data_IF_353045516777
#
_entry.id   IF_353045516777
#
_cell.length_a   1.000
_cell.length_b   1.000
_cell.length_c   1.000
_cell.angle_alpha   90.00
_cell.angle_beta   90.00
_cell.angle_gamma   90.00
#
_symmetry.space_group_name_H-M   'P 1'
#
loop_
_entity.id
_entity.type
_entity.pdbx_description
1 polymer ?
#
# COMPACT_ATOMS: atom_id res chain seq x y z
N UNK A 1 -5.70 -4.97 -41.86
CA UNK A 1 -4.81 -5.25 -40.35
C UNK A 1 -6.04 -5.30 -39.25
N UNK A 2 -7.23 -5.43 -39.62
CA UNK A 2 -8.14 -5.48 -38.30
C UNK A 2 -7.43 -6.52 -36.95
N UNK A 3 -7.45 -8.01 -37.54
CA UNK A 3 -7.01 -9.24 -36.92
C UNK A 3 -5.91 -8.49 -36.08
N UNK A 4 -4.60 -8.47 -35.87
CA UNK A 4 -3.65 -7.54 -35.14
C UNK A 4 -4.57 -6.22 -34.08
N UNK A 5 -5.00 -5.55 -34.60
CA UNK A 5 -5.67 -4.40 -33.76
C UNK A 5 -6.33 -5.08 -32.63
N UNK A 6 -7.17 -6.37 -32.82
CA UNK A 6 -8.07 -6.73 -32.40
C UNK A 6 -7.18 -7.81 -31.08
N UNK A 7 -6.16 -8.53 -31.87
CA UNK A 7 -4.77 -9.17 -30.91
C UNK A 7 -4.55 -8.21 -29.81
N UNK A 8 -3.99 -6.71 -30.11
CA UNK A 8 -3.48 -5.52 -29.19
C UNK A 8 -3.93 -5.12 -28.21
N UNK A 9 -5.81 -4.78 -28.75
CA UNK A 9 -6.57 -4.80 -27.61
C UNK A 9 -6.72 -5.76 -26.68
N UNK A 10 -6.87 -7.12 -27.32
CA UNK A 10 -7.25 -7.86 -26.35
C UNK A 10 -5.89 -8.16 -25.19
N UNK A 11 -4.84 -8.36 -25.60
CA UNK A 11 -3.52 -8.26 -24.86
C UNK A 11 -3.58 -6.85 -24.13
N UNK A 12 -3.57 -6.06 -24.29
CA UNK A 12 -3.83 -4.39 -23.65
C UNK A 12 -4.98 -4.94 -22.54
N UNK A 13 -6.06 -5.71 -22.78
CA UNK A 13 -6.96 -5.60 -21.98
C UNK A 13 -6.98 -6.83 -20.82
N UNK A 14 -5.52 -7.87 -20.98
CA UNK A 14 -5.55 -8.78 -20.23
C UNK A 14 -3.90 -8.39 -19.59
N UNK A 15 -3.33 -7.61 -19.51
CA UNK A 15 -2.22 -6.92 -19.14
C UNK A 15 -2.30 -5.92 -18.39
N UNK A 16 -3.73 -5.23 -18.49
CA UNK A 16 -3.81 -3.60 -17.59
C UNK A 16 -5.29 -4.07 -17.07
N UNK A 17 -6.21 -4.96 -17.28
CA UNK A 17 -7.13 -5.03 -16.82
C UNK A 17 -8.25 -3.96 -17.53
N UNK A 18 -8.25 -2.99 -18.30
CA UNK A 18 -9.30 -1.90 -18.95
C UNK A 18 -9.07 -2.38 -20.10
N UNK A 19 -10.65 -2.28 -20.68
CA UNK A 19 -11.22 -1.82 -22.03
C UNK A 19 -11.74 -0.50 -22.33
N UNK A 20 -11.21 0.03 -23.20
CA UNK A 20 -12.31 0.99 -23.66
C UNK A 20 -13.16 1.12 -24.12
N UNK A 21 -14.46 2.05 -24.12
CA UNK A 21 -15.74 1.43 -25.25
C UNK A 21 -16.00 3.44 -24.85
N UNK A 22 -15.53 3.37 -26.64
CA UNK A 22 -15.96 4.96 -26.38
C UNK A 22 -14.93 6.10 -25.77
N UNK A 23 -15.71 6.66 -25.21
CA UNK A 23 -15.26 7.83 -23.91
C UNK A 23 -15.46 7.52 -22.67
N UNK A 24 -15.46 6.30 -22.62
CA UNK A 24 -15.55 5.22 -20.92
C UNK A 24 -14.30 4.30 -20.89
N UNK A 25 -14.04 4.17 -19.95
CA UNK A 25 -13.24 2.73 -19.77
C UNK A 25 -14.32 1.69 -18.82
N UNK A 26 -13.94 -0.13 -18.89
CA UNK A 26 -14.48 -0.62 -17.92
C UNK A 26 -13.38 -1.39 -17.69
N UNK A 27 -13.35 -1.79 -15.90
CA UNK A 27 -12.63 -2.77 -15.27
C UNK A 27 -11.74 -2.17 -14.23
N UNK A 28 -10.70 -2.05 -13.39
CA UNK A 28 -9.88 -3.82 -14.28
C UNK A 28 -10.73 -5.04 -13.78
N UNK A 29 -10.34 -6.16 -14.67
CA UNK A 29 -11.68 -7.20 -14.78
C UNK A 29 -11.24 -8.38 -13.59
N UNK A 30 -10.41 -8.01 -12.94
CA UNK A 30 -9.52 -8.89 -11.83
C UNK A 30 -9.72 -8.82 -10.58
N UNK A 31 -10.48 -7.61 -10.42
CA UNK A 31 -11.38 -6.67 -9.27
C UNK A 31 -13.00 -7.19 -9.67
N UNK A 32 -13.52 -7.78 -10.60
CA UNK A 32 -14.98 -7.82 -11.01
C UNK A 32 -15.17 -8.84 -9.83
N UNK A 33 -14.52 -9.87 -9.08
CA UNK A 33 -14.69 -11.16 -8.66
C UNK A 33 -13.52 -11.25 -7.14
N UNK A 34 -13.95 -11.36 -6.41
CA UNK A 34 -12.95 -11.18 -4.97
C UNK A 34 -14.09 -12.54 -4.25
N UNK A 35 -13.16 -13.24 -3.15
CA UNK A 35 -13.82 -13.43 -1.63
C UNK A 35 -13.41 -13.20 -0.25
N UNK A 36 -14.00 -13.25 0.71
CA UNK A 36 -13.11 -12.80 2.14
C UNK A 36 -14.19 -13.52 2.82
N UNK A 37 -14.11 -13.68 4.55
CA UNK A 37 -14.56 -13.79 5.54
C UNK A 37 -15.50 -13.38 5.74
N UNK A 38 -15.58 -11.44 5.57
CA UNK A 38 -16.84 -10.89 5.63
C UNK A 38 -17.72 -10.75 4.98
N UNK A 39 -17.37 -10.35 3.81
CA UNK A 39 -18.34 -10.33 2.31
C UNK A 39 -18.86 -11.65 1.26
N UNK A 40 -18.33 -12.82 1.95
CA UNK A 40 -18.36 -14.19 1.16
C UNK A 40 -17.71 -13.75 -0.37
N UNK A 41 -18.69 -13.86 -1.33
CA UNK A 41 -18.40 -13.56 -2.78
C UNK A 41 -18.62 -12.32 -2.73
N UNK A 42 -17.52 -10.95 -3.50
CA UNK A 42 -17.92 -10.06 -3.70
C UNK A 42 -18.05 -9.83 -5.41
N UNK A 43 -19.27 -9.56 -5.83
CA UNK A 43 -19.03 -8.79 -7.45
C UNK A 43 -18.99 -7.27 -7.45
N UNK A 44 -18.13 -6.90 -8.07
CA UNK A 44 -17.42 -5.38 -8.42
C UNK A 44 -17.54 -4.91 -9.65
N UNK A 45 -18.37 -3.59 -9.99
CA UNK A 45 -17.97 -3.06 -11.37
C UNK A 45 -18.09 -2.04 -11.03
N UNK A 46 -16.58 -1.53 -11.99
CA UNK A 46 -15.81 -0.01 -12.82
C UNK A 46 -15.90 0.12 -13.78
N UNK A 47 -16.19 1.67 -14.03
CA UNK A 47 -16.21 2.64 -14.67
C UNK A 47 -15.21 4.04 -14.46
N UNK A 48 -14.55 4.39 -15.88
CA UNK A 48 -14.15 5.22 -15.86
C UNK A 48 -14.27 6.14 -17.23
N UNK A 49 -13.95 7.11 -16.83
CA UNK A 49 -13.53 8.23 -18.13
C UNK A 49 -12.19 7.57 -19.03
N UNK A 50 -12.20 7.73 -20.09
CA UNK A 50 -10.71 7.71 -21.18
C UNK A 50 -10.64 9.15 -21.72
N UNK A 51 -9.06 9.47 -22.19
CA UNK A 51 -8.64 11.08 -23.14
C UNK A 51 -9.80 11.52 -23.67
N UNK A 52 -10.95 10.25 -24.85
CA UNK A 52 -11.46 10.27 -25.31
C UNK A 52 -12.85 11.51 -24.65
N UNK A 53 -12.74 11.47 -23.60
CA UNK A 53 -13.49 11.85 -23.09
C UNK A 53 -13.39 13.11 -22.60
N UNK A 54 -12.21 13.28 -21.67
CA UNK A 54 -11.65 15.28 -21.49
C UNK A 54 -10.30 13.96 -21.09
N UNK A 55 -8.85 14.93 -21.83
CA UNK A 55 -7.66 14.98 -21.27
C UNK A 55 -7.21 15.07 -19.93
N UNK A 56 -7.59 16.50 -19.52
CA UNK A 56 -7.25 17.09 -18.07
C UNK A 56 -8.41 16.49 -16.62
N UNK A 57 -9.63 15.77 -17.06
CA UNK A 57 -10.29 15.70 -16.08
C UNK A 57 -10.72 13.99 -16.35
N UNK A 58 -9.90 13.06 -15.07
CA UNK A 58 -10.57 11.49 -14.82
C UNK A 58 -11.63 11.50 -14.00
N UNK A 59 -12.62 10.59 -14.23
CA UNK A 59 -13.59 10.45 -13.10
C UNK A 59 -13.91 9.27 -13.18
N UNK A 60 -13.82 8.12 -12.97
CA UNK A 60 -13.62 7.03 -11.98
C UNK A 60 -14.64 6.45 -10.55
N UNK A 61 -15.34 5.25 -10.87
CA UNK A 61 -16.30 4.89 -9.69
C UNK A 61 -16.10 3.13 -9.81
N UNK A 62 -16.91 2.53 -8.93
CA UNK A 62 -16.82 1.06 -8.64
C UNK A 62 -18.26 1.41 -7.88
N UNK A 63 -18.58 0.21 -8.00
CA UNK A 63 -19.84 -0.70 -7.23
C UNK A 63 -19.51 -1.82 -7.29
N UNK A 64 -19.96 -2.67 -5.72
CA UNK A 64 -19.43 -3.58 -5.34
C UNK A 64 -20.37 -4.44 -4.21
N UNK A 65 -21.09 -5.60 -4.60
CA UNK A 65 -21.81 -6.12 -3.51
C UNK A 65 -21.48 -7.81 -2.96
N UNK A 66 -21.18 -7.62 -1.29
CA UNK A 66 -20.93 -8.69 -0.97
C UNK A 66 -21.93 -9.95 -1.08
N UNK A 67 -21.83 -11.23 -1.13
CA UNK A 67 -23.19 -12.14 -0.97
C UNK A 67 -23.46 -12.51 0.64
N UNK A 68 -22.28 -12.42 1.86
CA UNK A 68 -22.50 -12.62 2.95
C UNK A 68 -23.06 -11.55 3.93
N UNK A 69 -22.29 -10.03 3.62
CA UNK A 69 -22.62 -9.04 4.24
C UNK A 69 -24.04 -8.60 3.46
N UNK A 70 -24.22 -8.58 2.06
CA UNK A 70 -25.57 -8.14 1.79
C UNK A 70 -25.69 -6.67 1.77
N UNK A 71 -24.21 -5.82 1.62
CA UNK A 71 -23.88 -4.75 1.31
C UNK A 71 -23.71 -4.17 0.21
N UNK A 72 -23.95 -3.03 -0.22
CA UNK A 72 -23.87 -2.20 -1.21
C UNK A 72 -22.88 -1.25 -1.01
N UNK A 73 -21.24 -1.24 -1.34
CA UNK A 73 -20.24 -0.92 -1.28
C UNK A 73 -19.49 0.11 -2.58
N UNK A 74 -19.01 1.16 -2.50
CA UNK A 74 -18.36 1.76 -3.67
C UNK A 74 -17.72 2.95 -3.67
N UNK A 75 -17.22 3.68 -4.44
CA UNK A 75 -16.38 4.77 -4.49
C UNK A 75 -16.57 5.31 -5.97
N UNK A 76 -16.26 7.03 -5.82
CA UNK A 76 -16.46 7.41 -6.68
C UNK A 76 -15.10 8.67 -6.52
N UNK A 77 -14.17 9.24 -8.00
CA UNK A 77 -13.60 10.02 -7.63
C UNK A 77 -13.38 10.57 -9.11
N UNK A 78 -12.94 12.37 -8.58
CA UNK A 78 -12.53 12.50 -9.92
C UNK A 78 -10.89 13.75 -9.54
N UNK A 79 -9.74 13.43 -10.77
CA UNK A 79 -8.93 13.66 -10.90
C UNK A 79 -8.90 14.73 -12.00
N UNK A 80 -8.14 15.98 -11.64
CA UNK A 80 -8.55 17.51 -12.68
C UNK A 80 -7.25 18.13 -12.76
N UNK A 81 -6.42 17.67 -13.61
CA UNK A 81 -5.31 18.05 -14.13
C UNK A 81 -5.49 19.80 -14.24
N UNK A 82 -5.39 20.58 -13.47
CA UNK A 82 -4.74 22.06 -13.69
C UNK A 82 -3.89 21.80 -14.80
N UNK A 83 -2.56 21.79 -14.64
CA UNK A 83 -1.52 22.03 -15.78
C UNK A 83 -0.55 20.99 -15.61
N UNK A 84 -0.30 20.38 -16.56
CA UNK A 84 0.80 19.41 -16.83
C UNK A 84 2.28 19.68 -16.93
N UNK A 85 2.69 20.53 -17.80
CA UNK A 85 3.79 21.10 -17.57
C UNK A 85 4.43 22.63 -17.60
N UNK A 86 5.48 22.88 -17.15
CA UNK A 86 6.59 22.42 -16.71
C UNK A 86 6.49 21.88 -15.28
N UNK A 87 5.73 22.69 -14.31
CA UNK A 87 5.12 22.11 -13.34
C UNK A 87 3.67 21.31 -13.08
N UNK A 88 3.69 20.43 -12.31
CA UNK A 88 2.81 19.63 -12.75
C UNK A 88 1.33 19.87 -11.44
N UNK A 89 0.49 20.40 -11.68
CA UNK A 89 -0.49 20.67 -10.47
C UNK A 89 -2.25 19.80 -10.89
N UNK A 90 -2.11 19.31 -9.64
CA UNK A 90 -4.11 18.33 -9.77
C UNK A 90 -4.60 18.51 -8.29
N UNK A 91 -6.02 18.34 -8.63
CA UNK A 91 -6.34 18.48 -7.37
C UNK A 91 -7.21 17.09 -7.89
N UNK A 92 -7.63 16.17 -6.09
CA UNK A 92 -8.26 14.98 -6.80
C UNK A 92 -9.48 14.68 -5.40
N UNK A 93 -10.03 14.60 -5.86
CA UNK A 93 -11.81 14.42 -4.95
C UNK A 93 -12.02 12.85 -4.70
N UNK A 94 -12.47 12.50 -3.60
CA UNK A 94 -12.49 10.83 -3.75
C UNK A 94 -13.30 10.87 -2.95
N UNK A 95 -14.63 10.05 -2.83
CA UNK A 95 -15.47 9.46 -1.69
C UNK A 95 -15.47 7.80 -1.75
N UNK A 96 -15.13 6.97 -0.73
CA UNK A 96 -14.75 5.53 -0.46
C UNK A 96 -15.96 4.69 1.02
N UNK A 97 -16.69 4.08 0.31
CA UNK A 97 -17.30 3.60 1.47
C UNK A 97 -17.32 1.69 0.97
N UNK A 98 -16.52 1.74 1.97
CA UNK A 98 -16.06 -0.25 1.40
C UNK A 98 -15.16 -0.75 2.73
N UNK A 99 -15.03 -2.33 2.61
CA UNK A 99 -14.26 -3.08 3.58
C UNK A 99 -12.81 -2.73 3.10
N UNK A 100 -11.96 -2.51 3.97
CA UNK A 100 -10.48 -2.39 4.01
C UNK A 100 -9.82 -4.04 4.89
N UNK A 101 -9.23 -4.36 3.59
CA UNK A 101 -8.32 -5.40 4.56
C UNK A 101 -6.93 -5.41 4.85
N UNK A 102 -6.53 -3.84 4.87
CA UNK A 102 -5.31 -3.67 5.37
C UNK A 102 -4.84 -1.84 5.37
N UNK A 103 -4.88 -1.18 6.59
CA UNK A 103 -5.04 0.19 7.06
C UNK A 103 -3.14 0.87 5.92
N UNK A 104 -3.24 1.78 5.23
CA UNK A 104 -2.34 2.70 4.90
C UNK A 104 -3.32 3.53 5.51
N UNK A 105 -2.83 4.83 6.19
CA UNK A 105 -3.23 5.62 6.79
C UNK A 105 -3.55 6.84 6.18
N UNK A 106 -2.71 6.81 4.64
CA UNK A 106 -3.14 7.98 3.46
C UNK A 106 -2.87 7.19 2.15
N UNK A 107 -3.23 5.93 2.44
CA UNK A 107 -2.88 5.07 0.91
C UNK A 107 -4.41 4.89 0.77
N UNK A 108 -4.74 4.25 -0.20
CA UNK A 108 -5.77 3.81 -0.72
C UNK A 108 -6.49 2.54 0.05
N UNK A 109 -7.72 2.10 0.13
CA UNK A 109 -8.42 1.01 0.63
C UNK A 109 -8.24 0.07 0.01
N UNK A 110 -7.09 -1.11 1.10
CA UNK A 110 -6.96 -2.08 0.19
C UNK A 110 -7.87 -3.48 0.25
N UNK A 111 -8.05 -3.55 -1.03
CA UNK A 111 -9.11 -4.57 -1.44
C UNK A 111 -8.78 -6.30 -1.79
N UNK A 112 -9.46 -7.54 -1.77
CA UNK A 112 -9.48 -8.46 -2.26
C UNK A 112 -9.73 -8.46 -4.32
N UNK A 113 -8.46 -9.51 -4.37
CA UNK A 113 -8.93 -9.52 -6.05
C UNK A 113 -8.63 -10.93 -6.16
N UNK A 114 -9.42 -11.27 -7.90
CA UNK A 114 -9.34 -12.56 -7.63
C UNK A 114 -8.47 -13.49 -7.64
N UNK A 115 -6.77 -12.91 -7.88
CA UNK A 115 -6.07 -13.82 -7.60
C UNK A 115 -5.48 -13.50 -6.22
N UNK A 116 -5.59 -12.88 -5.09
CA UNK A 116 -5.43 -12.82 -3.70
C UNK A 116 -6.60 -13.84 -2.98
N UNK A 117 -7.76 -14.72 -3.75
CA UNK A 117 -8.57 -16.49 -3.00
C UNK A 117 -7.31 -17.21 -3.09
N UNK A 118 -6.48 -17.26 -4.40
CA UNK A 118 -5.37 -18.35 -4.58
C UNK A 118 -4.34 -18.04 -4.09
N UNK A 119 -4.10 -17.26 -3.15
CA UNK A 119 -2.68 -16.93 -2.71
C UNK A 119 -2.39 -16.75 -1.42
N UNK A 120 -3.79 -16.31 -1.07
CA UNK A 120 -4.19 -16.36 0.61
C UNK A 120 -3.47 -17.20 1.49
N UNK A 121 -2.48 -16.69 2.77
CA UNK A 121 -2.15 -17.56 3.56
C UNK A 121 -3.36 -18.43 4.39
N UNK A 122 -3.12 -19.42 4.25
CA UNK A 122 -4.87 -20.26 5.13
C UNK A 122 -4.59 -20.04 6.82
N UNK A 123 -3.93 -19.72 7.52
CA UNK A 123 -3.50 -19.12 8.53
C UNK A 123 -3.34 -17.90 9.67
N UNK A 124 -3.66 -17.41 8.45
CA UNK A 124 -3.63 -15.69 8.43
C UNK A 124 -4.79 -15.43 9.03
N UNK A 125 -5.05 -14.72 10.52
CA UNK A 125 -6.04 -13.90 11.43
C UNK A 125 -6.54 -12.43 10.73
N UNK A 126 -7.66 -12.80 10.09
CA UNK A 126 -8.52 -12.03 8.96
C UNK A 126 -8.96 -10.79 9.27
N UNK A 127 -8.48 -9.89 9.52
CA UNK A 127 -9.25 -8.29 10.10
C UNK A 127 -9.55 -7.42 9.06
N UNK A 128 -10.65 -6.81 9.51
CA UNK A 128 -11.35 -5.89 8.38
C UNK A 128 -11.83 -4.74 9.02
N UNK A 129 -11.76 -3.97 8.23
CA UNK A 129 -12.15 -2.63 8.88
C UNK A 129 -13.44 -1.94 8.02
N UNK A 130 -15.03 -1.52 8.34
CA UNK A 130 -15.83 -0.35 7.46
C UNK A 130 -15.02 0.80 7.29
N UNK A 131 -14.79 0.83 6.07
CA UNK A 131 -14.18 2.36 6.13
C UNK A 131 -15.25 3.17 5.45
N UNK A 132 -15.39 4.33 5.88
CA UNK A 132 -15.73 5.63 4.87
C UNK A 132 -15.00 6.76 5.03
N UNK A 133 -14.72 7.10 3.51
CA UNK A 133 -13.28 8.46 3.63
C UNK A 133 -13.97 9.07 2.43
N UNK A 134 -13.54 10.43 3.03
CA UNK A 134 -13.82 11.76 2.19
C UNK A 134 -12.32 11.88 2.04
N UNK A 135 -12.36 12.35 0.97
CA UNK A 135 -10.78 12.95 0.23
C UNK A 135 -10.69 14.19 -0.71
N UNK A 136 -9.71 14.97 -0.49
CA UNK A 136 -9.63 15.83 -1.09
C UNK A 136 -8.10 16.38 -0.92
N UNK A 137 -7.12 16.43 -2.21
CA UNK A 137 -6.01 16.20 -2.47
C UNK A 137 -5.54 17.32 -3.32
N UNK A 138 -4.61 18.29 -3.01
CA UNK A 138 -4.26 18.92 -3.88
C UNK A 138 -2.27 19.11 -4.27
N UNK A 139 -1.96 18.39 -5.10
CA UNK A 139 -0.50 18.59 -5.38
C UNK A 139 -0.01 19.52 -6.27
N UNK A 140 1.34 19.60 -6.06
CA UNK A 140 1.88 20.98 -6.82
C UNK A 140 3.14 20.83 -6.85
N UNK A 141 4.21 20.69 -7.53
CA UNK A 141 5.38 20.83 -7.95
C UNK A 141 5.89 22.18 -7.92
N UNK A 142 6.62 22.45 -7.35
CA UNK A 142 7.72 23.98 -7.61
C UNK A 142 8.68 23.75 -8.08
N UNK A 143 8.90 22.98 -8.70
CA UNK A 143 11.05 22.88 -9.46
C UNK A 143 11.64 21.82 -8.84
N UNK A 144 13.41 22.44 -8.85
CA UNK A 144 14.50 21.62 -8.52
C UNK A 144 13.90 20.27 -7.68
N UNK A 145 13.02 19.66 -7.92
CA UNK A 145 12.85 18.22 -7.79
C UNK A 145 11.64 18.33 -6.25
N UNK A 146 11.34 19.49 -5.91
CA UNK A 146 10.17 19.65 -4.63
C UNK A 146 8.64 19.99 -5.18
N UNK A 147 8.14 18.78 -4.36
CA UNK A 147 6.78 18.96 -4.58
C UNK A 147 5.73 18.80 -3.34
N UNK A 148 4.58 19.35 -3.49
CA UNK A 148 3.67 19.45 -2.29
C UNK A 148 2.49 18.71 -2.66
N UNK A 149 2.09 18.20 -1.59
CA UNK A 149 0.72 17.35 -1.74
C UNK A 149 -0.18 17.69 -0.19
N UNK A 150 -1.44 18.44 -0.26
CA UNK A 150 -2.29 18.75 0.84
C UNK A 150 -3.45 17.87 0.65
N UNK A 151 -3.62 17.05 2.15
CA UNK A 151 -4.63 16.33 1.81
C UNK A 151 -5.66 17.13 2.94
N UNK A 152 -7.03 16.68 2.60
CA UNK A 152 -7.70 16.96 3.77
C UNK A 152 -8.77 15.88 3.92
N UNK A 153 -8.90 14.65 4.71
CA UNK A 153 -9.71 14.12 5.16
C UNK A 153 -10.67 13.85 6.07
N UNK A 154 -11.63 13.07 6.16
CA UNK A 154 -12.82 12.89 7.03
C UNK A 154 -13.10 11.30 6.89
N UNK A 155 -12.66 10.20 7.78
CA UNK A 155 -12.41 9.36 8.04
C UNK A 155 -13.68 8.53 8.95
N UNK A 156 -14.55 7.62 8.70
CA UNK A 156 -14.74 6.54 9.44
C UNK A 156 -14.71 5.16 9.71
N UNK A 157 -14.05 4.75 10.43
CA UNK A 157 -13.49 3.54 10.47
C UNK A 157 -14.35 2.72 11.76
N UNK A 158 -15.59 1.86 11.12
CA UNK A 158 -15.95 0.45 12.38
C UNK A 158 -14.92 -0.60 11.81
N UNK A 159 -14.09 -1.13 12.94
CA UNK A 159 -13.41 -2.80 13.19
C UNK A 159 -14.93 -3.42 13.29
N UNK A 160 -14.28 -4.71 12.21
CA UNK A 160 -15.02 -6.02 12.18
C UNK A 160 -14.80 -6.88 12.65
N UNK A 161 -14.33 -7.78 12.03
CA UNK A 161 -13.77 -9.82 12.30
C UNK A 161 -12.86 -9.44 13.21
N UNK A 162 -12.48 -10.35 14.30
CA UNK A 162 -11.42 -10.08 14.49
C UNK A 162 -10.30 -8.86 14.80
N UNK A 163 -11.01 -7.75 14.57
CA UNK A 163 -10.56 -6.42 15.82
C UNK A 163 -11.77 -5.86 17.14
N UNK A 164 -10.33 -5.38 17.93
CA UNK A 164 -11.47 -4.69 18.70
C UNK A 164 -12.81 -3.83 18.49
N UNK A 165 -14.38 -4.25 18.93
CA UNK A 165 -15.41 -3.51 18.67
C UNK A 165 -15.03 -2.06 18.93
N UNK A 166 -15.89 -1.21 18.05
CA UNK A 166 -15.92 0.40 18.54
C UNK A 166 -16.26 0.61 20.28
N UNK A 167 -16.81 -0.58 20.61
CA UNK A 167 -17.47 -0.35 22.11
C UNK A 167 -16.28 -0.48 23.22
N UNK A 168 -15.32 -0.82 22.22
CA UNK A 168 -14.14 -1.28 23.35
C UNK A 168 -13.25 -0.08 23.70
N UNK A 169 -14.14 0.81 23.10
CA UNK A 169 -12.73 2.52 23.19
C UNK A 169 -13.57 3.84 23.93
N UNK A 170 -13.11 4.10 25.45
CA UNK A 170 -13.50 4.73 26.21
C UNK A 170 -14.19 6.31 25.85
N UNK A 171 -13.82 6.50 24.41
CA UNK A 171 -13.68 7.58 23.89
C UNK A 171 -15.14 7.83 22.50
N UNK A 172 -15.22 7.08 22.26
CA UNK A 172 -16.59 6.32 21.47
C UNK A 172 -17.96 6.00 21.55
N UNK A 173 -18.54 5.56 23.09
CA UNK A 173 -19.29 5.49 23.82
C UNK A 173 -20.13 4.23 22.65
N UNK A 174 -19.65 3.39 21.97
CA UNK A 174 -20.64 2.91 20.95
C UNK A 174 -20.34 3.63 19.43
N UNK A 175 -20.04 4.79 19.41
CA UNK A 175 -20.11 5.51 18.11
C UNK A 175 -18.86 5.18 16.92
N UNK A 176 -19.50 5.31 15.69
CA UNK A 176 -18.02 5.62 14.75
C UNK A 176 -16.54 5.59 15.58
N UNK A 177 -15.60 5.71 14.60
CA UNK A 177 -14.56 5.94 15.27
C UNK A 177 -14.30 7.07 13.90
N UNK A 178 -14.65 8.37 14.48
CA UNK A 178 -14.42 9.34 13.19
C UNK A 178 -13.33 10.02 13.10
N UNK A 179 -12.86 10.39 12.49
CA UNK A 179 -11.41 11.79 12.42
C UNK A 179 -11.42 12.37 11.32
N UNK A 180 -11.52 13.93 11.67
CA UNK A 180 -10.96 14.92 9.82
C UNK A 180 -9.55 15.33 10.52
N UNK A 181 -9.03 15.41 9.47
CA UNK A 181 -7.43 15.69 9.58
C UNK A 181 -7.24 16.50 8.13
N UNK A 182 -6.06 17.20 8.27
CA UNK A 182 -5.25 18.13 7.76
C UNK A 182 -3.94 17.40 7.60
N UNK A 183 -3.30 17.06 6.35
CA UNK A 183 -1.86 16.60 6.42
C UNK A 183 -1.40 17.39 5.27
N UNK A 184 -0.19 17.66 5.15
CA UNK A 184 0.58 17.93 4.10
C UNK A 184 2.15 17.14 4.09
N UNK A 185 2.17 16.87 3.01
CA UNK A 185 3.73 15.78 2.42
C UNK A 185 4.25 16.53 1.69
N UNK A 186 5.53 17.04 2.05
CA UNK A 186 7.03 17.76 1.48
C UNK A 186 7.71 16.94 0.43
N UNK A 187 7.89 16.48 -0.33
CA UNK A 187 8.79 15.44 -1.33
C UNK A 187 9.76 16.17 -2.14
N UNK A 188 11.00 15.77 -1.65
CA UNK A 188 12.07 16.12 -2.56
C UNK A 188 12.91 14.70 -3.45
N UNK A 189 12.92 14.83 -4.95
CA UNK A 189 13.31 14.12 -5.56
C UNK A 189 13.90 14.72 -7.00
N UNK A 190 15.00 14.83 -6.89
CA UNK A 190 15.95 15.64 -7.37
C UNK A 190 16.41 14.77 -8.61
N UNK A 191 15.99 15.81 -10.19
CA UNK A 191 15.85 14.79 -11.69
C UNK A 191 15.28 13.29 -11.61
N UNK A 192 14.19 13.32 -11.13
CA UNK A 192 13.40 12.51 -11.03
C UNK A 192 13.05 12.89 -12.39
N UNK A 193 12.49 11.23 -13.30
CA UNK A 193 12.43 10.47 -14.43
C UNK A 193 11.36 10.68 -14.37
N UNK A 194 10.11 10.65 -15.47
CA UNK A 194 8.91 10.36 -15.49
C UNK A 194 8.49 9.44 -17.07
N UNK A 195 7.47 8.59 -17.23
CA UNK A 195 6.82 8.38 -17.80
C UNK A 195 5.30 8.85 -17.50
N UNK A 196 5.00 9.79 -18.70
CA UNK A 196 3.87 10.32 -18.91
C UNK A 196 2.75 8.73 -19.53
N UNK A 197 1.88 8.81 -18.83
CA UNK A 197 0.11 8.47 -18.87
C UNK A 197 -0.73 9.51 -19.72
N UNK A 198 -1.57 8.35 -19.50
CA UNK A 198 -3.04 9.53 -19.97
C UNK A 198 -3.34 10.73 -18.63
N UNK A 199 -3.34 9.99 -17.68
CA UNK A 199 -3.79 11.20 -16.81
C UNK A 199 -2.73 10.90 -15.28
N UNK A 200 -1.64 9.77 -15.57
CA UNK A 200 -0.68 9.46 -14.19
C UNK A 200 0.53 9.76 -15.19
N UNK A 201 1.27 10.14 -13.69
CA UNK A 201 2.61 10.24 -14.34
C UNK A 201 3.26 8.86 -13.31
N UNK A 202 4.41 7.57 -13.96
CA UNK A 202 4.97 6.20 -13.82
C UNK A 202 6.42 7.30 -12.96
N UNK A 203 6.89 6.97 -12.37
CA UNK A 203 8.36 7.48 -11.92
C UNK A 203 9.28 6.36 -12.75
N UNK A 204 10.10 6.52 -13.12
CA UNK A 204 11.40 5.81 -13.26
C UNK A 204 12.46 6.14 -12.76
N UNK A 205 12.25 7.19 -11.31
CA UNK A 205 13.19 7.12 -10.52
C UNK A 205 14.33 8.04 -10.58
N UNK A 206 15.28 8.28 -9.82
CA UNK A 206 16.70 9.44 -9.76
C UNK A 206 17.55 8.52 -9.65
N UNK A 207 18.95 9.48 -9.70
CA UNK A 207 20.17 9.33 -9.56
C UNK A 207 20.10 9.76 -7.91
N UNK A 208 19.70 10.44 -6.98
CA UNK A 208 19.71 10.89 -6.15
C UNK A 208 18.53 10.42 -4.97
N UNK A 209 19.02 10.33 -3.69
CA UNK A 209 17.96 10.12 -2.68
C UNK A 209 16.45 11.20 -2.99
N UNK A 210 15.61 10.26 -2.55
CA UNK A 210 14.08 10.83 -2.59
C UNK A 210 13.82 10.75 -1.30
N UNK A 211 13.96 11.97 -0.49
CA UNK A 211 13.29 12.14 0.62
C UNK A 211 12.03 13.13 0.56
N UNK A 212 10.96 12.20 1.59
CA UNK A 212 9.62 12.27 2.22
C UNK A 212 9.58 12.78 3.41
N UNK A 213 8.88 13.79 3.90
CA UNK A 213 8.29 14.19 5.26
C UNK A 213 6.81 14.48 5.21
N UNK A 214 6.25 13.77 6.00
CA UNK A 214 4.53 14.61 5.90
C UNK A 214 4.26 14.59 7.63
N UNK A 215 3.72 15.71 7.60
CA UNK A 215 3.32 15.87 8.98
C UNK A 215 1.19 16.45 8.70
N UNK A 216 0.79 15.40 9.62
CA UNK A 216 -1.11 15.13 9.97
C UNK A 216 -1.54 15.84 11.17
N UNK A 217 -2.58 16.52 11.10
CA UNK A 217 -3.60 17.48 12.33
C UNK A 217 -4.70 16.61 12.27
N UNK A 218 -4.94 15.45 13.51
CA UNK A 218 -6.35 15.25 13.91
C UNK A 218 -7.18 16.94 14.38
N UNK A 219 -8.21 17.51 13.96
CA UNK A 219 -8.98 18.33 14.35
C UNK A 219 -10.52 18.03 14.93
N UNK A 220 -10.81 17.77 16.61
CA UNK A 220 -11.95 17.34 17.08
C UNK A 220 -12.96 18.35 16.47
N UNK A 221 -14.42 17.87 16.63
CA UNK A 221 -15.07 18.77 16.28
C UNK A 221 -15.73 19.03 14.99
N UNK A 222 -15.19 19.08 13.99
CA UNK A 222 -15.25 18.74 12.68
C UNK A 222 -16.16 17.07 12.25
N UNK A 223 -17.23 17.65 12.01
CA UNK A 223 -18.11 16.26 11.09
C UNK A 223 -17.99 15.32 12.65
N UNK A 224 -18.31 15.66 13.60
CA UNK A 224 -18.08 14.27 14.50
C UNK A 224 -16.89 13.67 15.30
N UNK A 225 -15.61 14.63 14.72
CA UNK A 225 -14.18 14.04 14.99
C UNK A 225 -13.90 14.63 16.45
N UNK A 226 -13.94 13.40 17.03
CA UNK A 226 -13.26 13.42 18.45
C UNK A 226 -11.88 13.58 18.47
N UNK A 227 -11.09 13.08 17.98
CA UNK A 227 -9.74 13.06 18.25
C UNK A 227 -8.62 14.22 17.62
N UNK A 228 -7.87 14.59 18.82
CA UNK A 228 -6.90 15.60 18.46
C UNK A 228 -5.64 14.89 18.52
N UNK A 229 -5.04 15.09 17.21
CA UNK A 229 -3.51 14.43 17.22
C UNK A 229 -2.30 14.71 16.60
N UNK A 230 -1.28 14.80 16.33
CA UNK A 230 -0.64 15.30 15.23
C UNK A 230 0.93 13.69 14.82
N UNK A 231 0.85 13.63 13.92
CA UNK A 231 1.54 12.45 13.42
C UNK A 231 2.61 12.92 12.48
N UNK A 232 3.62 12.67 12.38
CA UNK A 232 4.54 13.06 12.06
C UNK A 232 5.16 11.75 11.17
N UNK A 233 5.94 11.91 9.89
CA UNK A 233 6.65 10.35 9.19
C UNK A 233 8.02 11.40 8.30
N UNK A 234 8.91 10.65 8.65
CA UNK A 234 10.12 10.81 7.26
C UNK A 234 10.28 9.69 6.65
N UNK A 235 10.59 9.71 5.56
CA UNK A 235 11.37 8.39 4.95
C UNK A 235 12.46 9.31 3.91
N UNK A 236 13.79 8.56 3.91
CA UNK A 236 14.69 8.70 2.54
C UNK A 236 14.58 6.73 2.09
N UNK A 237 14.26 6.68 0.37
CA UNK A 237 14.82 5.83 -0.23
C UNK A 237 15.60 6.50 -1.13
N UNK A 238 16.57 5.44 -2.04
CA UNK A 238 17.75 5.43 -2.96
C UNK A 238 18.04 4.14 -3.32
N UNK A 239 18.94 4.29 -4.55
CA UNK A 239 19.06 2.67 -5.29
C UNK A 239 19.99 3.32 -6.07
N UNK A 240 21.18 2.88 -5.07
CA UNK A 240 22.75 2.69 -5.57
C UNK A 240 23.48 1.51 -6.79
N UNK A 241 23.88 2.31 -7.55
CA UNK A 241 25.02 1.05 -8.16
C UNK A 241 26.17 0.90 -7.78
N UNK A 242 26.55 -0.49 -7.38
CA UNK A 242 27.66 -0.78 -6.69
C UNK A 242 27.70 -1.70 -7.83
N UNK A 243 28.78 -0.94 -8.89
CA UNK A 243 30.12 -2.10 -9.95
C UNK A 243 30.89 -2.31 -9.25
N UNK A 244 31.11 -3.83 -9.54
CA UNK A 244 30.54 -4.65 -10.16
C UNK A 244 29.35 -5.59 -9.31
N UNK A 245 29.49 -5.06 -8.28
CA UNK A 245 28.36 -5.95 -7.27
C UNK A 245 26.45 -6.08 -7.25
N UNK A 246 26.86 -5.54 -8.45
CA UNK A 246 24.74 -4.75 -8.86
C UNK A 246 24.27 -3.92 -8.22
N UNK A 247 23.20 -3.73 -7.36
CA UNK A 247 22.22 -2.65 -6.41
C UNK A 247 21.99 -3.20 -5.79
N UNK A 248 22.35 -1.78 -5.01
CA UNK A 248 21.64 -1.83 -3.44
C UNK A 248 20.42 -0.89 -3.36
N UNK A 249 19.28 -0.93 -3.15
CA UNK A 249 18.04 -0.07 -2.60
C UNK A 249 18.08 -0.52 -1.43
N UNK A 250 17.75 0.75 -0.56
CA UNK A 250 17.37 0.97 0.88
C UNK A 250 16.26 2.13 1.06
N UNK A 251 15.65 2.05 2.25
CA UNK A 251 14.49 2.98 2.83
C UNK A 251 15.00 2.68 4.16
N UNK A 252 14.97 3.77 4.44
CA UNK A 252 14.73 4.13 6.07
C UNK A 252 13.58 5.25 6.32
N UNK A 253 13.04 5.26 7.21
CA UNK A 253 11.86 5.78 7.66
C UNK A 253 11.70 5.87 9.00
N UNK A 254 10.96 6.92 9.71
CA UNK A 254 10.73 6.84 10.80
C UNK A 254 8.79 7.92 11.38
N UNK A 255 8.58 7.63 12.23
CA UNK A 255 7.93 8.39 13.01
C UNK A 255 6.59 8.23 13.99
N UNK A 256 6.34 9.36 14.50
CA UNK A 256 5.29 9.61 15.94
C UNK A 256 4.09 10.17 15.58
N UNK A 257 3.21 9.50 16.56
CA UNK A 257 2.53 10.11 16.86
C UNK A 257 2.27 10.70 18.08
N UNK A 258 1.54 12.15 18.69
CA UNK A 258 1.22 12.47 19.51
C UNK A 258 -0.13 12.68 19.79
N UNK A 259 -0.70 12.35 20.83
CA UNK A 259 -2.12 11.76 21.31
C UNK A 259 -2.73 10.58 21.58
N UNK A 260 -3.44 10.30 22.23
CA UNK A 260 -4.28 9.06 23.16
C UNK A 260 -5.15 8.75 22.05
N UNK A 261 -5.23 7.92 21.35
CA UNK A 261 -5.77 7.09 20.23
C UNK A 261 -6.02 5.89 20.28
N UNK A 262 -7.26 5.83 19.87
CA UNK A 262 -7.66 4.19 18.95
C UNK A 262 -6.36 3.59 17.92
N UNK A 263 -6.76 2.64 17.97
CA UNK A 263 -5.40 2.14 16.75
C UNK A 263 -5.56 2.19 15.29
N UNK A 264 -6.63 2.61 14.81
CA UNK A 264 -7.10 2.87 13.33
C UNK A 264 -6.59 3.87 13.48
N UNK A 265 -6.04 5.02 14.04
CA UNK A 265 -5.16 6.93 14.01
C UNK A 265 -3.60 5.89 14.60
N UNK A 266 -3.45 5.26 15.13
CA UNK A 266 -2.04 4.72 15.42
C UNK A 266 -1.17 4.52 14.04
N UNK A 267 -0.18 4.11 14.20
CA UNK A 267 0.73 3.53 12.93
C UNK A 267 0.78 1.43 13.13
N UNK A 268 -0.25 1.30 12.04
CA UNK A 268 -0.68 0.04 11.94
C UNK A 268 0.53 -0.60 10.97
N UNK A 269 1.57 -1.36 11.52
CA UNK A 269 2.52 -1.70 10.89
C UNK A 269 1.94 -2.30 9.27
N UNK A 270 2.70 -2.58 8.21
CA UNK A 270 2.21 -3.02 7.39
C UNK A 270 2.79 -4.66 7.09
N UNK A 271 1.44 -5.19 7.13
CA UNK A 271 1.79 -6.82 7.29
C UNK A 271 1.25 -7.18 5.79
N UNK A 272 1.54 -8.54 5.73
CA UNK A 272 1.35 -9.29 4.45
C UNK A 272 0.64 -10.42 4.84
N UNK A 273 -0.93 -10.97 4.09
CA UNK A 273 -1.58 -11.87 4.45
C UNK A 273 -1.58 -12.78 3.07
N UNK A 274 -0.81 -12.57 2.14
CA UNK A 274 -0.84 -13.00 0.75
C UNK A 274 0.65 -13.88 0.60
N UNK A 275 0.98 -15.27 -0.28
CA UNK A 275 2.26 -15.74 -0.75
C UNK A 275 2.06 -14.56 -2.04
N UNK A 276 1.84 -13.66 -2.12
CA UNK A 276 2.42 -12.62 -3.09
C UNK A 276 3.77 -11.85 -2.41
N UNK A 277 4.81 -11.55 -2.69
CA UNK A 277 6.09 -10.69 -1.94
C UNK A 277 5.61 -9.37 -2.49
N UNK A 278 5.48 -8.88 -1.41
CA UNK A 278 5.43 -7.25 -1.45
C UNK A 278 6.51 -6.42 -0.95
N UNK A 279 7.54 -5.78 -1.17
CA UNK A 279 8.55 -5.06 -0.91
C UNK A 279 8.17 -4.11 0.00
N UNK A 280 7.09 -3.22 -0.11
CA UNK A 280 6.34 -2.67 0.92
C UNK A 280 5.54 -3.15 2.44
N UNK A 281 5.62 -3.79 2.44
CA UNK A 281 5.39 -4.97 3.64
C UNK A 281 6.25 -5.74 4.29
N UNK A 282 5.95 -5.97 5.53
CA UNK A 282 6.64 -7.59 6.11
C UNK A 282 5.93 -8.72 5.75
N UNK A 283 6.69 -9.31 5.09
CA UNK A 283 5.54 -10.38 4.61
C UNK A 283 5.82 -11.59 5.58
N UNK A 284 6.07 -12.07 6.32
CA UNK A 284 5.84 -12.82 7.64
C UNK A 284 4.99 -12.24 8.69
N UNK A 285 5.10 -11.18 8.91
CA UNK A 285 4.43 -10.45 9.63
C UNK A 285 2.19 -10.23 8.97
N UNK A 286 1.46 -10.25 9.70
CA UNK A 286 0.21 -10.41 9.79
C UNK A 286 -0.51 -9.23 9.58
N UNK A 287 -1.36 -8.85 8.90
CA UNK A 287 -2.19 -7.15 8.91
C UNK A 287 -2.30 -6.93 10.52
N UNK A 288 -2.03 -5.73 11.37
CA UNK A 288 -2.57 -5.34 12.03
C UNK A 288 -1.90 -6.14 13.34
N UNK A 289 -1.27 -6.94 13.06
CA UNK A 289 -0.12 -7.72 14.12
C UNK A 289 0.39 -6.70 14.98
N UNK A 290 1.41 -5.89 14.41
CA UNK A 290 1.64 -4.32 15.38
C UNK A 290 0.94 -2.96 15.18
N UNK A 291 1.28 -2.22 16.54
CA UNK A 291 0.69 -0.83 16.63
C UNK A 291 1.86 -0.42 17.34
N UNK A 292 1.97 0.59 16.59
CA UNK A 292 3.25 1.73 17.38
C UNK A 292 2.72 3.26 17.43
N UNK A 293 2.97 4.04 18.38
CA UNK A 293 2.76 5.44 17.93
C UNK A 293 4.50 6.17 17.85
N UNK A 294 5.42 5.61 18.21
CA UNK A 294 7.00 5.85 17.29
C UNK A 294 7.34 4.50 16.60
N UNK A 295 8.36 4.78 16.48
CA UNK A 295 8.56 4.03 15.49
C UNK A 295 10.25 4.61 14.25
N UNK A 296 10.67 3.59 13.78
CA UNK A 296 11.92 3.72 12.80
C UNK A 296 12.07 2.31 12.09
N UNK A 297 12.30 2.34 11.28
CA UNK A 297 12.70 1.14 10.38
C UNK A 297 13.65 1.66 9.15
N UNK A 298 14.10 0.32 8.80
CA UNK A 298 15.47 0.14 7.48
C UNK A 298 15.03 -0.81 6.62
N UNK A 299 14.34 -0.73 5.66
CA UNK A 299 14.20 -1.78 4.24
C UNK A 299 15.92 -1.73 3.61
N UNK A 300 16.37 -2.71 3.36
CA UNK A 300 17.86 -2.79 2.39
C UNK A 300 17.06 -4.10 1.02
N UNK A 301 17.34 -3.99 0.28
CA UNK A 301 17.57 -5.01 -0.87
C UNK A 301 18.79 -5.03 -1.98
N UNK A 302 19.63 -5.86 -2.05
CA UNK A 302 20.73 -6.30 -2.73
C UNK A 302 20.61 -7.27 -3.68
N UNK A 303 20.44 -6.08 -5.02
CA UNK A 303 20.34 -7.09 -6.36
C UNK A 303 22.08 -7.66 -6.80
N UNK A 304 22.41 -8.71 -6.65
CA UNK A 304 24.26 -8.86 -6.80
C UNK A 304 24.15 -8.86 -8.48
N UNK A 305 23.28 -9.23 -9.19
CA UNK A 305 23.01 -9.62 -10.80
C UNK A 305 23.29 -11.05 -11.24
N UNK A 306 23.99 -11.54 -11.75
CA UNK A 306 24.16 -13.33 -11.79
C UNK A 306 24.50 -14.12 -10.82
N UNK A 307 25.64 -12.89 -9.82
CA UNK A 307 25.95 -13.64 -8.44
C UNK A 307 26.24 -15.70 -8.54
N UNK A 308 25.63 -16.51 -8.22
CA UNK A 308 26.20 -17.51 -8.47
C UNK A 308 25.61 -18.11 -9.68
N UNK A 309 24.95 -17.70 -10.57
CA UNK A 309 24.17 -17.86 -11.56
C UNK A 309 25.31 -18.12 -12.97
N UNK A 310 26.20 -17.26 -12.73
CA UNK A 310 27.08 -17.12 -13.74
C UNK A 310 28.41 -18.15 -13.37
N UNK A 311 28.48 -19.08 -12.90
CA UNK A 311 29.40 -19.71 -12.60
C UNK A 311 28.56 -21.20 -13.93
N UNK A 312 27.44 -21.83 -14.10
CA UNK A 312 27.72 -22.41 -14.83
C UNK A 312 26.83 -22.42 -15.67
N UNK A 313 27.34 -23.00 -16.73
CA UNK A 313 26.44 -22.45 -18.74
C UNK A 313 25.27 -22.49 -19.13
N UNK A 314 24.36 -23.35 -18.00
CA UNK A 314 22.90 -23.60 -18.00
C UNK A 314 21.88 -21.99 -16.69
N UNK A 315 22.61 -21.85 -16.16
CA UNK A 315 22.08 -20.85 -15.49
C UNK A 315 22.30 -19.37 -16.20
N UNK A 316 23.67 -19.07 -16.22
CA UNK A 316 24.10 -18.48 -17.31
C UNK A 316 23.28 -17.66 -18.33
N UNK A 317 23.02 -18.92 -19.31
CA UNK A 317 22.00 -18.64 -20.39
C UNK A 317 20.60 -17.81 -20.04
N UNK A 318 20.17 -18.77 -18.28
CA UNK A 318 18.77 -17.98 -18.15
C UNK A 318 18.51 -16.73 -17.53
N UNK A 319 19.77 -15.41 -18.09
CA UNK A 319 19.81 -14.27 -17.06
C UNK A 319 19.11 -14.12 -15.63
N UNK A 320 18.78 -15.90 -14.77
CA UNK A 320 19.01 -15.11 -13.39
C UNK A 320 19.95 -14.25 -12.32
N UNK A 321 19.18 -13.21 -11.89
CA UNK A 321 20.07 -12.30 -10.71
C UNK A 321 19.67 -13.53 -9.26
N UNK A 322 20.39 -12.86 -8.56
CA UNK A 322 20.12 -13.52 -7.16
C UNK A 322 19.82 -12.51 -6.49
N UNK A 323 19.53 -12.29 -5.41
CA UNK A 323 19.39 -11.13 -4.72
C UNK A 323 19.22 -11.17 -2.77
N UNK A 324 19.36 -10.27 -2.24
CA UNK A 324 18.99 -10.64 -0.66
C UNK A 324 18.20 -9.16 0.04
N UNK A 325 17.99 -9.26 0.58
CA UNK A 325 16.72 -8.39 1.43
C UNK A 325 17.20 -8.40 3.19
N UNK A 326 17.04 -7.02 3.93
CA UNK A 326 16.72 -7.14 4.99
C UNK A 326 15.69 -6.00 5.50
N UNK A 327 14.92 -6.20 6.27
CA UNK A 327 13.48 -5.42 6.87
C UNK A 327 13.58 -5.24 8.07
N UNK A 328 14.10 -4.45 9.01
CA UNK A 328 13.77 -4.26 10.41
C UNK A 328 13.09 -2.86 10.82
N UNK A 329 12.01 -3.43 11.64
CA UNK A 329 11.15 -1.87 12.35
C UNK A 329 11.63 -2.07 14.11
N UNK A 330 12.00 -0.93 14.57
CA UNK A 330 11.90 -0.57 16.06
C UNK A 330 10.49 -0.16 16.31
N UNK A 331 9.68 -0.49 17.58
CA UNK A 331 8.64 0.68 17.62
C UNK A 331 8.29 0.37 19.00
N UNK A 332 7.08 1.39 19.31
CA UNK A 332 6.98 1.19 21.01
C UNK A 332 5.74 1.95 20.79
N UNK A 333 5.07 1.82 21.76
CA UNK A 333 3.24 2.24 22.60
C UNK A 333 3.52 2.82 23.16
N UNK A 334 2.88 3.92 23.63
CA UNK A 334 2.90 4.72 24.79
C UNK A 334 1.70 4.11 26.17
N UNK A 335 2.12 4.54 27.30
CA UNK A 335 1.37 4.01 28.40
C UNK A 335 0.00 4.08 28.15
N UNK A 336 -0.41 5.97 27.63
CA UNK A 336 -1.96 5.86 27.39
C UNK A 336 -2.19 5.58 25.98
N UNK A 337 -1.76 5.09 25.42
CA UNK A 337 -2.52 4.10 24.28
C UNK A 337 -2.36 2.94 24.04
N UNK A 338 -1.42 2.52 25.43
CA UNK A 338 -1.76 1.46 25.49
C UNK A 338 -2.99 0.61 26.54
N UNK A 339 -3.61 1.63 27.13
CA UNK A 339 -4.91 1.50 28.27
C UNK A 339 -5.97 2.22 27.10
N UNK A 340 -5.97 2.40 26.34
CA UNK A 340 -6.45 2.75 25.04
C UNK A 340 -7.36 1.72 24.37
N UNK A 341 -6.41 0.87 23.93
CA UNK A 341 -6.17 -0.17 22.82
C UNK A 341 -5.65 -1.43 24.14
N UNK A 342 -6.26 -1.68 25.24
CA UNK A 342 -5.66 -2.77 25.68
C UNK A 342 -5.94 -4.05 25.26
N UNK A 343 -6.04 -4.58 24.67
CA UNK A 343 -6.43 -5.69 23.58
C UNK A 343 -5.27 -6.60 23.63
N UNK A 344 -5.38 -8.00 23.67
CA UNK A 344 -4.44 -9.05 23.00
C UNK A 344 -4.62 -8.92 21.88
N UNK A 345 -5.20 -8.41 21.12
CA UNK A 345 -5.48 -8.62 19.66
C UNK A 345 -3.86 -7.65 18.97
N UNK A 346 -3.71 -6.84 19.27
CA UNK A 346 -1.82 -6.51 19.03
C UNK A 346 -1.28 -6.24 19.75
N UNK A 347 -0.12 -6.79 18.84
CA UNK A 347 1.33 -6.69 19.74
C UNK A 347 2.11 -5.88 19.65
N UNK A 348 2.95 -5.19 20.84
CA UNK A 348 4.12 -3.73 20.96
C UNK A 348 5.01 -4.96 21.12
N UNK A 349 6.02 -4.03 20.16
CA UNK A 349 7.46 -3.96 20.25
C UNK A 349 8.06 -3.39 21.86
N UNK A 350 7.57 -2.40 21.97
CA UNK A 350 8.12 -2.78 23.44
C UNK A 350 9.55 -1.74 23.52
N UNK A 351 10.23 -1.15 21.89
CA UNK A 351 10.99 -0.37 22.11
C UNK A 351 12.37 -1.45 21.75
N UNK A 352 11.83 -2.73 21.04
CA UNK A 352 12.18 -4.00 20.55
C UNK A 352 12.36 -3.90 19.03
N UNK A 353 12.73 -4.83 18.03
CA UNK A 353 12.93 -5.05 16.91
C UNK A 353 11.80 -6.16 16.12
N UNK A 354 11.13 -6.07 15.10
CA UNK A 354 10.97 -7.09 14.17
C UNK A 354 11.33 -6.89 13.25
N UNK A 355 12.28 -7.93 12.30
CA UNK A 355 13.60 -8.05 11.72
C UNK A 355 12.70 -9.55 10.41
N UNK A 356 12.90 -8.98 9.69
CA UNK A 356 13.01 -10.37 8.46
C UNK A 356 14.38 -9.99 7.36
N UNK A 357 14.85 -11.44 7.37
CA UNK A 357 15.61 -11.69 6.21
C UNK A 357 15.57 -12.45 4.92
N UNK A 358 15.70 -11.72 3.65
CA UNK A 358 15.04 -12.85 2.49
C UNK A 358 16.35 -12.61 1.61
N UNK A 359 16.32 -14.00 0.93
CA UNK A 359 17.00 -14.15 -0.20
C UNK A 359 15.61 -14.88 -1.48
N UNK A 360 17.06 -14.58 -2.67
CA UNK A 360 15.78 -15.31 -3.53
C UNK A 360 16.27 -15.07 -5.44
N UNK A 361 15.47 -15.30 -6.05
CA UNK A 361 16.00 -15.60 -7.60
C UNK A 361 15.15 -14.46 -8.12
N UNK A 362 15.45 -13.65 -8.86
CA UNK A 362 14.37 -12.51 -9.74
C UNK A 362 15.13 -12.98 -11.35
N UNK A 363 14.22 -12.18 -12.21
CA UNK A 363 14.18 -12.82 -13.71
C UNK A 363 14.02 -13.61 -14.51
N UNK A 364 13.25 -14.76 -13.43
CA UNK A 364 12.77 -15.99 -14.06
C UNK A 364 11.90 -15.68 -14.96
N UNK A 365 12.00 -16.37 -16.43
CA UNK A 365 11.30 -16.27 -17.43
C UNK A 365 11.27 -14.32 -17.97
N UNK A 366 11.97 -13.64 -17.36
CA UNK A 366 12.02 -12.40 -17.55
C UNK A 366 11.19 -11.38 -16.92
N UNK A 367 10.37 -12.18 -15.86
CA UNK A 367 9.24 -11.40 -15.11
C UNK A 367 8.60 -12.24 -13.88
N UNK A 368 9.20 -13.47 -13.72
CA UNK A 368 9.28 -13.84 -12.35
C UNK A 368 10.06 -14.12 -11.57
N UNK A 369 9.69 -13.58 -10.08
CA UNK A 369 10.70 -13.54 -8.64
C UNK A 369 9.92 -14.57 -7.71
N UNK A 370 11.23 -15.44 -6.97
CA UNK A 370 10.95 -16.43 -5.88
C UNK A 370 11.76 -15.59 -4.80
N UNK A 371 11.15 -15.51 -3.88
CA UNK A 371 11.76 -15.34 -2.28
C UNK A 371 11.89 -15.66 -1.49
N UNK A 372 12.57 -16.46 -0.84
CA UNK A 372 12.39 -17.04 0.56
C UNK A 372 12.58 -16.20 1.71
N UNK A 373 11.62 -16.10 2.25
CA UNK A 373 11.85 -14.88 3.70
C UNK A 373 11.59 -15.97 5.42
N UNK A 374 12.80 -15.38 6.24
CA UNK A 374 13.03 -15.97 7.89
C UNK A 374 12.46 -14.69 8.48
N UNK A 375 11.46 -14.92 9.16
CA UNK A 375 11.91 -13.91 10.56
C UNK A 375 12.58 -14.53 11.62
N UNK A 376 13.57 -13.07 11.67
CA UNK A 376 14.62 -13.30 12.75
C UNK A 376 14.33 -13.16 14.37
N UNK A 377 13.26 -11.97 14.35
CA UNK A 377 12.85 -11.28 15.55
C UNK A 377 11.49 -10.50 15.73
N UNK A 378 10.47 -10.78 16.39
CA UNK A 378 10.49 -11.89 17.24
C UNK A 378 10.11 -13.11 17.02
N UNK A 379 10.63 -14.34 17.86
CA UNK A 379 10.25 -15.79 17.15
C UNK A 379 9.92 -16.64 18.35
N UNK A 380 9.87 -15.57 19.81
CA UNK A 380 9.34 -16.70 20.72
C UNK A 380 8.09 -17.37 20.45
N UNK A 381 7.09 -18.21 20.88
CA UNK A 381 6.13 -19.23 20.52
C UNK A 381 5.74 -18.79 19.10
N UNK A 382 6.22 -19.18 17.92
CA UNK A 382 5.72 -18.65 16.97
C UNK A 382 5.35 -19.98 16.25
N UNK A 383 4.35 -19.90 15.38
CA UNK A 383 4.42 -21.60 14.84
C UNK A 383 5.68 -21.81 13.62
N UNK A 384 5.92 -22.76 12.64
CA UNK A 384 7.21 -22.43 11.75
C UNK A 384 6.30 -21.87 10.56
N UNK A 385 5.07 -21.84 9.90
CA UNK A 385 4.52 -20.75 9.15
C UNK A 385 4.57 -19.57 9.42
N UNK A 386 4.80 -18.81 10.22
CA UNK A 386 5.20 -17.68 10.68
C UNK A 386 6.48 -17.45 10.94
N UNK A 387 7.24 -18.40 10.97
CA UNK A 387 9.12 -17.74 10.68
C UNK A 387 9.85 -18.17 10.00
N UNK A 388 8.83 -19.35 8.42
CA UNK A 388 9.41 -18.94 7.07
C UNK A 388 8.49 -18.64 6.05
N UNK A 389 8.66 -18.80 5.14
CA UNK A 389 7.44 -18.41 3.40
C UNK A 389 8.85 -18.37 2.79
N UNK A 390 7.83 -18.88 1.64
CA UNK A 390 8.07 -18.94 0.18
C UNK A 390 7.20 -18.23 -0.63
N UNK A 391 7.60 -16.52 -1.41
CA UNK A 391 6.69 -15.81 -1.63
C UNK A 391 7.02 -15.99 -3.38
N UNK A 392 6.22 -15.89 -4.27
CA UNK A 392 6.27 -15.24 -5.76
C UNK A 392 5.39 -13.92 -5.68
N UNK A 393 6.31 -13.17 -6.97
CA UNK A 393 6.03 -12.27 -7.69
C UNK A 393 6.23 -11.84 -8.69
N UNK A 394 5.31 -11.09 -9.79
CA UNK A 394 6.22 -10.57 -10.92
C UNK A 394 6.50 -9.27 -11.12
N UNK A 395 7.46 -9.18 -11.67
CA UNK A 395 8.36 -7.82 -11.47
C UNK A 395 8.35 -7.64 -13.82
N UNK A 396 7.68 -6.33 -13.53
CA UNK A 396 7.96 -6.21 -15.32
C UNK A 396 9.62 -5.25 -15.06
N UNK A 397 10.69 -5.18 -15.44
CA UNK A 397 11.35 -4.46 -15.68
C UNK A 397 11.73 -3.84 -17.01
N UNK A 398 11.28 -2.61 -17.22
CA UNK A 398 11.59 -1.71 -18.33
C UNK A 398 12.89 -1.36 -18.75
#
# INVERSE_FOLDING_TARGET
MPKFQRLKRTLKFLATGYRDIGNVEIGPWFNWISANQWEGTRFRFDLGTNTGFNKNLYLHGYLAYGTKDRQLKGKAEAYWILKRDPRRFWLHASYISDVDNGISQYGEVSQDNIFSIAIRKPNATRKFIDTKDWRLEVFKEWGKGISTELFLTHRTFNPLLNLPSKDSFPTTKGESLNSSEIALKIRFAYLEQFIEGDYFRYSLGTRYPIAEFMVSKGIPGILNSAYNFTKFNLSVKDKLRISPLGTLSYKVYAGKVIGALPFSFLEVHPGNDLYYYNSNTFNLMTRFEYVSDKWAGINIEHNIGSGIFRFTALTRKLKWRQFWNVKTLWGSLSDENKKINGTSLFKYLNGGNYTEIGTGIDNMFKVFRLDLVWRLNPTASLPSYARFGIFGSFQFQF
#
